data_IF_882293767443
#
_entry.id   IF_882293767443
#
_cell.length_a   1.000
_cell.length_b   1.000
_cell.length_c   1.000
_cell.angle_alpha   90.00
_cell.angle_beta   90.00
_cell.angle_gamma   90.00
#
_symmetry.space_group_name_H-M   'P 1'
#
loop_
_entity.id
_entity.type
_entity.pdbx_description
1 polymer ?
#
# COMPACT_ATOMS: atom_id res chain seq x y z
N UNK A 1 22.24 -35.35 11.94
CA UNK A 1 22.28 -34.90 10.41
C UNK A 1 20.39 -35.19 10.04
N UNK A 2 19.85 -35.70 10.84
CA UNK A 2 18.13 -35.66 10.71
C UNK A 2 17.63 -34.66 10.86
N UNK A 3 17.41 -34.16 12.22
CA UNK A 3 16.68 -32.67 12.76
C UNK A 3 17.01 -31.59 11.45
N UNK A 4 17.90 -31.83 10.50
CA UNK A 4 17.84 -30.36 9.59
C UNK A 4 17.14 -30.57 8.78
N UNK A 5 16.51 -31.96 7.82
CA UNK A 5 15.26 -32.02 6.92
C UNK A 5 14.14 -32.22 7.35
N UNK A 6 13.81 -31.87 8.52
CA UNK A 6 12.40 -31.82 9.10
C UNK A 6 11.72 -30.20 8.86
N UNK A 7 12.56 -29.66 9.62
CA UNK A 7 12.34 -28.56 9.33
C UNK A 7 12.23 -27.41 7.95
N UNK A 8 12.68 -27.70 6.94
CA UNK A 8 12.68 -27.64 5.38
C UNK A 8 11.46 -27.97 4.77
N UNK A 9 11.16 -29.45 5.35
CA UNK A 9 10.29 -30.59 5.07
C UNK A 9 8.80 -29.91 5.70
N UNK A 10 8.89 -29.07 6.62
CA UNK A 10 7.64 -28.56 7.50
C UNK A 10 6.76 -27.57 6.77
N UNK A 11 7.46 -26.93 6.22
CA UNK A 11 7.53 -25.34 5.91
C UNK A 11 6.78 -25.27 4.38
N UNK A 12 7.52 -26.57 3.69
CA UNK A 12 7.20 -26.99 1.87
C UNK A 12 5.88 -28.17 2.56
N UNK A 13 5.99 -28.80 3.31
CA UNK A 13 4.29 -29.36 4.16
C UNK A 13 3.47 -28.30 4.21
N UNK A 14 3.43 -27.39 5.31
CA UNK A 14 2.97 -26.16 5.17
C UNK A 14 2.09 -25.48 3.46
N UNK A 15 2.89 -25.04 2.98
CA UNK A 15 2.71 -24.71 1.27
C UNK A 15 1.90 -25.64 0.96
N UNK A 16 2.08 -27.10 0.50
CA UNK A 16 1.63 -28.20 0.11
C UNK A 16 0.35 -28.90 0.64
N UNK A 17 -0.13 -28.67 2.24
CA UNK A 17 -1.49 -28.75 2.80
C UNK A 17 -2.31 -27.78 1.85
N UNK A 18 -1.94 -26.45 1.25
CA UNK A 18 -2.82 -25.77 0.64
C UNK A 18 -3.21 -26.40 -0.50
N UNK A 19 -1.91 -27.12 -0.98
CA UNK A 19 -2.35 -27.34 -2.35
C UNK A 19 -3.62 -29.09 -2.27
N UNK A 20 -2.92 -29.86 -0.97
CA UNK A 20 -3.94 -31.04 -0.74
C UNK A 20 -5.02 -30.46 -0.24
N UNK A 21 -5.69 -29.49 0.46
CA UNK A 21 -6.63 -28.91 0.77
C UNK A 21 -7.61 -28.30 -0.63
N UNK A 22 -6.80 -27.54 -1.51
CA UNK A 22 -8.00 -27.30 -3.01
C UNK A 22 -8.28 -28.25 -3.26
N UNK A 23 -7.48 -29.55 -3.67
CA UNK A 23 -7.50 -30.80 -4.20
C UNK A 23 -9.02 -31.51 -3.63
N UNK A 24 -8.18 -31.47 -2.00
CA UNK A 24 -9.55 -32.75 -1.26
C UNK A 24 -10.93 -31.91 -1.76
N UNK A 25 -11.06 -30.03 -1.98
CA UNK A 25 -12.28 -29.70 -2.40
C UNK A 25 -12.91 -29.46 -3.57
N UNK A 26 -11.85 -29.92 -4.82
CA UNK A 26 -12.03 -30.25 -6.03
C UNK A 26 -12.48 -31.84 -6.14
N UNK A 27 -11.83 -32.22 -5.23
CA UNK A 27 -12.43 -33.63 -4.79
C UNK A 27 -13.85 -34.61 -4.46
N UNK A 28 -14.10 -33.31 -3.49
CA UNK A 28 -15.40 -33.59 -3.19
C UNK A 28 -16.15 -33.41 -3.72
N UNK A 29 -16.33 -31.71 -4.36
CA UNK A 29 -17.11 -31.19 -5.80
C UNK A 29 -17.08 -32.25 -6.46
N UNK A 30 -16.20 -32.93 -7.25
CA UNK A 30 -16.74 -33.85 -8.21
C UNK A 30 -17.32 -34.97 -7.53
N UNK A 31 -17.14 -35.57 -6.86
CA UNK A 31 -17.91 -36.51 -6.19
C UNK A 31 -19.52 -36.18 -5.38
N UNK A 32 -19.79 -35.18 -5.28
CA UNK A 32 -20.72 -34.32 -4.96
C UNK A 32 -21.83 -34.07 -6.37
N UNK A 33 -21.12 -34.05 -7.58
CA UNK A 33 -21.24 -33.69 -8.84
C UNK A 33 -21.80 -35.17 -9.34
N UNK A 34 -21.27 -36.16 -9.43
CA UNK A 34 -21.43 -37.57 -9.25
C UNK A 34 -22.19 -38.41 -8.71
N UNK A 35 -22.43 -37.84 -7.52
CA UNK A 35 -23.50 -38.70 -6.87
C UNK A 35 -24.94 -37.79 -7.39
N UNK A 36 -24.70 -36.63 -7.27
CA UNK A 36 -26.23 -36.10 -7.95
C UNK A 36 -26.79 -36.37 -9.74
N UNK A 37 -25.48 -36.51 -10.41
CA UNK A 37 -25.67 -37.19 -11.75
C UNK A 37 -26.32 -39.08 -11.74
N UNK A 38 -25.89 -39.84 -10.54
CA UNK A 38 -26.19 -40.96 -10.33
C UNK A 38 -27.70 -40.80 -9.93
N UNK A 39 -28.35 -39.88 -9.36
CA UNK A 39 -29.14 -39.91 -8.69
C UNK A 39 -30.34 -39.42 -9.98
N UNK A 40 -29.90 -38.48 -10.58
CA UNK A 40 -30.93 -38.30 -11.74
C UNK A 40 -31.04 -39.79 -12.79
N UNK A 41 -30.05 -40.66 -12.70
CA UNK A 41 -29.70 -41.56 -13.67
C UNK A 41 -30.48 -42.34 -13.36
N UNK A 42 -30.63 -42.75 -12.09
CA UNK A 42 -31.74 -43.44 -11.38
C UNK A 42 -33.15 -43.09 -11.40
N UNK A 43 -33.37 -41.98 -11.42
CA UNK A 43 -34.85 -41.11 -11.41
C UNK A 43 -35.35 -41.03 -13.10
N UNK A 44 -34.54 -41.78 -13.53
CA UNK A 44 -35.03 -41.95 -15.62
C UNK A 44 -34.87 -40.62 -16.01
N UNK A 45 -33.98 -39.51 -15.51
CA UNK A 45 -34.26 -37.82 -15.75
C UNK A 45 -32.90 -38.16 -16.83
N UNK A 46 -33.17 -36.90 -17.58
CA UNK A 46 -31.81 -36.92 -18.97
C UNK A 46 -30.64 -36.35 -18.02
N UNK A 47 -29.42 -37.27 -18.36
CA UNK A 47 -28.32 -36.98 -17.69
C UNK A 47 -27.63 -35.80 -18.76
N UNK A 48 -27.23 -34.61 -18.54
CA UNK A 48 -26.59 -33.89 -19.23
C UNK A 48 -25.38 -34.36 -20.13
N UNK A 49 -25.49 -33.99 -21.07
CA UNK A 49 -23.86 -34.65 -21.33
C UNK A 49 -22.76 -33.59 -21.81
N UNK A 50 -21.13 -33.78 -21.63
CA UNK A 50 -20.29 -32.88 -21.75
C UNK A 50 -20.61 -31.57 -22.61
N UNK A 51 -21.13 -31.51 -23.54
CA UNK A 51 -21.53 -30.02 -24.15
C UNK A 51 -22.51 -29.36 -23.36
N UNK A 52 -23.60 -29.65 -22.96
CA UNK A 52 -24.72 -29.36 -21.56
C UNK A 52 -24.32 -29.15 -20.55
N UNK A 53 -23.26 -29.79 -19.77
CA UNK A 53 -22.45 -29.04 -18.91
C UNK A 53 -21.64 -27.96 -19.13
N UNK A 54 -20.45 -28.05 -20.21
CA UNK A 54 -19.85 -27.13 -20.83
C UNK A 54 -20.92 -25.50 -20.99
N UNK A 55 -21.92 -25.47 -21.53
CA UNK A 55 -22.79 -24.67 -21.57
C UNK A 55 -23.41 -23.99 -20.97
N UNK A 56 -23.68 -24.83 -19.67
CA UNK A 56 -24.23 -24.36 -18.36
C UNK A 56 -23.14 -23.82 -17.11
N UNK A 57 -21.91 -24.25 -17.75
CA UNK A 57 -20.91 -23.61 -17.19
C UNK A 57 -20.36 -21.94 -17.46
N UNK A 58 -20.70 -22.26 -18.81
CA UNK A 58 -20.82 -20.70 -20.00
C UNK A 58 -21.80 -20.17 -19.97
N UNK A 59 -22.67 -20.21 -19.40
CA UNK A 59 -24.14 -19.50 -19.10
C UNK A 59 -24.53 -19.24 -17.73
N UNK A 60 -24.94 -20.47 -17.04
CA UNK A 60 -25.84 -20.47 -15.68
C UNK A 60 -24.68 -20.23 -14.73
N UNK A 61 -23.63 -20.89 -14.83
CA UNK A 61 -22.40 -20.73 -14.19
C UNK A 61 -21.19 -20.33 -14.55
N UNK A 62 -21.29 -19.16 -15.41
CA UNK A 62 -20.23 -18.28 -16.14
C UNK A 62 -19.37 -17.85 -14.99
N UNK A 63 -20.15 -17.17 -13.98
CA UNK A 63 -19.61 -16.05 -12.84
C UNK A 63 -18.67 -17.24 -11.89
N UNK A 64 -18.86 -18.73 -11.55
CA UNK A 64 -17.94 -19.35 -11.35
C UNK A 64 -16.45 -19.51 -12.15
N UNK A 65 -16.71 -20.17 -13.63
CA UNK A 65 -15.50 -19.69 -14.13
C UNK A 65 -14.47 -18.67 -13.91
N UNK A 66 -15.54 -17.69 -14.20
CA UNK A 66 -14.64 -16.43 -14.43
C UNK A 66 -14.22 -15.98 -13.16
N UNK A 67 -14.24 -15.97 -12.21
CA UNK A 67 -13.86 -16.40 -10.49
C UNK A 67 -12.55 -17.16 -10.44
N UNK A 68 -12.47 -18.28 -11.09
CA UNK A 68 -11.95 -19.35 -10.64
C UNK A 68 -10.01 -18.73 -11.01
N UNK A 69 -10.14 -17.91 -12.37
CA UNK A 69 -8.51 -17.65 -12.83
C UNK A 69 -8.07 -16.40 -11.64
N UNK A 70 -8.74 -15.64 -11.20
CA UNK A 70 -8.49 -14.55 -9.99
C UNK A 70 -8.69 -15.45 -8.53
N UNK A 71 -8.84 -16.44 -8.39
CA UNK A 71 -9.25 -16.98 -7.03
C UNK A 71 -7.74 -17.84 -7.09
N UNK A 72 -6.91 -18.90 -7.90
CA UNK A 72 -5.71 -19.44 -8.16
C UNK A 72 -4.46 -18.63 -8.27
N UNK A 73 -5.15 -17.42 -8.89
CA UNK A 73 -4.16 -16.44 -8.89
C UNK A 73 -3.67 -15.72 -7.27
N UNK A 74 -4.46 -15.46 -6.83
CA UNK A 74 -4.50 -14.66 -5.38
C UNK A 74 -4.14 -16.11 -4.40
N UNK A 75 -4.23 -17.18 -5.13
CA UNK A 75 -4.03 -18.67 -3.80
C UNK A 75 -2.48 -18.85 -4.04
N UNK A 76 -1.74 -18.58 -5.22
CA UNK A 76 -0.52 -18.96 -5.64
C UNK A 76 0.67 -17.85 -5.44
N UNK A 77 0.32 -16.95 -5.75
CA UNK A 77 0.78 -15.32 -5.66
C UNK A 77 0.60 -14.64 -4.37
N UNK A 78 -0.70 -14.43 -3.83
CA UNK A 78 -0.80 -13.25 -2.74
C UNK A 78 -0.27 -15.12 -1.27
N UNK A 79 -1.58 -15.47 -1.31
CA UNK A 79 -1.79 -16.50 0.05
C UNK A 79 -0.52 -17.21 0.80
N UNK A 80 0.23 -18.20 -0.86
CA UNK A 80 1.25 -19.04 -0.40
C UNK A 80 2.17 -18.08 -0.02
N UNK A 81 2.68 -17.20 -0.93
CA UNK A 81 3.80 -16.42 -0.21
C UNK A 81 4.18 -15.48 1.19
N UNK A 82 2.78 -15.15 1.50
CA UNK A 82 2.73 -14.66 2.94
C UNK A 82 2.69 -15.75 3.99
N UNK A 83 2.01 -17.17 3.31
CA UNK A 83 2.36 -18.04 4.72
C UNK A 83 3.85 -18.59 4.67
N UNK A 84 4.44 -18.80 3.43
CA UNK A 84 6.13 -18.98 3.51
C UNK A 84 6.62 -18.02 4.51
N UNK A 85 6.52 -16.51 4.04
CA UNK A 85 6.86 -15.54 4.92
C UNK A 85 6.66 -15.66 6.32
N UNK A 86 5.62 -15.52 6.98
CA UNK A 86 5.36 -16.37 8.43
C UNK A 86 5.77 -17.32 8.62
N UNK A 87 6.15 -18.53 8.44
CA UNK A 87 6.67 -19.46 8.73
C UNK A 87 8.30 -19.02 8.87
N UNK A 88 8.78 -18.19 8.29
CA UNK A 88 10.36 -17.60 7.93
C UNK A 88 10.33 -16.84 9.28
N UNK A 89 9.82 -15.83 10.14
CA UNK A 89 9.37 -15.17 10.77
C UNK A 89 9.86 -15.84 12.41
N UNK A 90 9.36 -17.26 12.16
CA UNK A 90 9.78 -18.63 13.73
C UNK A 90 10.65 -18.92 13.05
N UNK A 91 11.88 -18.92 12.40
CA UNK A 91 13.53 -19.76 11.86
C UNK A 91 14.06 -18.58 12.38
N UNK A 92 15.25 -19.17 12.66
CA UNK A 92 17.16 -18.26 11.68
C UNK A 92 16.98 -18.43 10.47
N UNK A 93 16.51 -18.60 9.83
CA UNK A 93 17.31 -18.37 8.40
C UNK A 93 17.27 -17.16 8.30
N UNK A 94 18.62 -16.83 8.05
CA UNK A 94 19.39 -15.64 7.59
C UNK A 94 20.94 -15.84 6.88
N UNK A 95 21.59 -15.25 7.14
CA UNK A 95 23.08 -15.14 5.71
C UNK A 95 24.00 -16.50 6.52
N UNK A 96 23.58 -16.54 7.70
CA UNK A 96 24.48 -17.50 8.22
C UNK A 96 23.73 -18.76 8.34
N UNK A 97 23.14 -18.96 7.68
CA UNK A 97 22.19 -20.37 7.70
C UNK A 97 21.16 -20.42 6.28
N UNK A 98 22.30 -20.43 4.90
CA UNK A 98 21.45 -20.26 3.65
C UNK A 98 21.79 -21.73 2.95
N UNK A 99 19.85 -22.01 2.78
CA UNK A 99 19.69 -23.30 2.45
C UNK A 99 20.53 -22.84 0.93
N UNK A 100 20.90 -24.29 0.50
CA UNK A 100 21.21 -25.73 1.03
C UNK A 100 22.55 -25.72 1.97
N UNK A 101 22.80 -25.09 1.99
CA UNK A 101 24.16 -25.47 2.63
C UNK A 101 24.39 -25.14 3.74
N UNK A 102 23.78 -24.41 4.55
CA UNK A 102 23.27 -24.34 6.10
C UNK A 102 21.93 -24.80 6.22
N UNK A 103 21.03 -25.49 6.91
CA UNK A 103 20.36 -25.78 7.37
C UNK A 103 19.50 -24.57 8.56
N UNK A 104 18.29 -24.59 8.57
CA UNK A 104 18.04 -23.41 9.17
C UNK A 104 16.96 -24.06 10.57
N UNK A 105 16.73 -23.70 11.93
CA UNK A 105 16.11 -23.97 12.71
C UNK A 105 15.13 -23.21 13.13
N UNK A 106 14.07 -24.31 13.51
CA UNK A 106 12.21 -23.61 14.23
C UNK A 106 12.97 -22.50 15.39
N UNK A 107 12.59 -21.49 15.59
CA UNK A 107 13.55 -20.68 17.43
C UNK A 107 12.00 -19.86 17.66
N UNK A 108 11.11 -20.33 17.11
CA UNK A 108 9.95 -19.82 17.87
C UNK A 108 9.94 -18.08 17.83
N UNK A 109 9.28 -17.66 19.08
CA UNK A 109 9.53 -16.08 19.16
C UNK A 109 10.85 -15.34 19.08
N UNK A 110 11.67 -16.01 18.81
CA UNK A 110 13.05 -15.21 19.29
C UNK A 110 13.58 -14.07 18.20
N UNK A 111 13.22 -14.21 17.05
CA UNK A 111 13.55 -13.59 16.11
C UNK A 111 12.60 -11.92 16.33
N UNK A 112 11.12 -12.50 17.19
CA UNK A 112 10.25 -11.41 17.63
C UNK A 112 11.12 -10.57 18.89
N UNK A 113 11.33 -11.58 19.79
CA UNK A 113 12.31 -10.92 20.74
C UNK A 113 13.40 -9.83 20.51
N UNK A 114 14.51 -10.10 19.37
CA UNK A 114 15.63 -9.72 18.94
C UNK A 114 14.61 -8.28 17.96
N UNK A 115 13.99 -8.06 17.52
CA UNK A 115 13.03 -6.62 17.05
C UNK A 115 12.54 -5.89 18.19
N UNK A 116 12.28 -6.33 19.00
CA UNK A 116 11.37 -5.54 19.54
C UNK A 116 12.04 -5.10 20.95
N UNK A 117 13.02 -5.88 21.23
CA UNK A 117 13.51 -5.77 22.83
C UNK A 117 15.14 -6.09 22.67
N UNK A 118 15.46 -6.66 21.06
CA UNK A 118 16.93 -6.85 20.92
C UNK A 118 17.46 -5.92 20.32
N UNK A 119 19.03 -6.10 19.87
CA UNK A 119 19.82 -4.80 18.82
C UNK A 119 18.82 -4.26 18.06
N UNK A 120 17.70 -4.95 17.77
CA UNK A 120 17.17 -4.28 16.61
C UNK A 120 16.24 -3.41 17.12
N UNK A 121 15.41 -3.49 18.54
CA UNK A 121 14.28 -2.42 18.83
C UNK A 121 15.38 -0.67 18.82
N UNK A 122 16.53 -0.64 18.80
CA UNK A 122 17.04 0.47 18.97
C UNK A 122 17.16 1.41 17.30
N UNK A 123 16.92 0.76 16.15
CA UNK A 123 16.15 0.50 14.87
C UNK A 123 14.74 0.72 14.66
N UNK A 124 13.98 -0.27 15.23
CA UNK A 124 12.80 0.16 14.93
C UNK A 124 11.65 0.57 15.17
N UNK A 125 11.84 1.07 16.81
CA UNK A 125 11.20 1.83 16.92
C UNK A 125 11.30 3.18 16.24
N UNK A 126 12.61 4.05 16.03
CA UNK A 126 12.69 5.17 15.57
C UNK A 126 12.10 5.02 14.02
N UNK A 127 12.13 3.99 13.30
CA UNK A 127 12.09 3.95 11.61
C UNK A 127 10.49 3.85 11.97
N UNK A 128 9.30 3.34 13.14
CA UNK A 128 8.37 2.79 13.56
C UNK A 128 7.79 4.48 13.21
N UNK A 129 8.21 5.00 14.54
CA UNK A 129 7.49 6.68 14.65
C UNK A 129 7.79 7.17 13.58
N UNK A 130 8.89 7.24 12.61
CA UNK A 130 9.53 8.23 11.62
C UNK A 130 8.25 7.72 10.37
N UNK A 131 8.31 6.45 10.36
CA UNK A 131 6.86 5.80 9.27
C UNK A 131 5.31 6.15 9.52
N UNK A 132 5.54 6.24 10.74
CA UNK A 132 3.73 6.67 11.25
C UNK A 132 3.76 8.53 10.70
N UNK A 133 4.76 9.31 11.05
CA UNK A 133 5.10 10.49 10.98
C UNK A 133 4.77 11.13 9.64
N UNK A 134 5.97 10.25 8.53
CA UNK A 134 5.36 10.29 6.94
C UNK A 134 4.34 9.39 6.70
N UNK A 135 3.73 8.96 7.38
CA UNK A 135 1.76 8.55 6.72
C UNK A 135 1.09 9.72 6.89
N UNK A 136 0.97 10.03 7.95
CA UNK A 136 0.28 11.22 8.74
C UNK A 136 0.95 12.16 7.83
N UNK A 137 2.15 13.11 7.20
CA UNK A 137 2.32 13.99 6.82
C UNK A 137 1.82 14.10 5.16
N UNK A 138 2.21 12.90 4.44
CA UNK A 138 2.35 12.62 3.23
C UNK A 138 0.39 12.69 3.11
N UNK A 139 -0.15 12.28 3.63
CA UNK A 139 -1.63 11.94 3.55
C UNK A 139 -2.27 13.56 3.80
N UNK A 140 -1.87 13.70 4.85
CA UNK A 140 -2.29 15.17 5.00
C UNK A 140 -1.87 16.47 4.53
N UNK A 141 -0.72 16.55 4.14
CA UNK A 141 -0.17 17.35 2.85
C UNK A 141 -1.19 17.45 1.30
N UNK A 142 -1.04 15.99 1.10
CA UNK A 142 -1.45 15.72 -0.26
C UNK A 142 -2.88 15.77 -0.27
N UNK A 143 -3.63 15.63 0.92
CA UNK A 143 -5.01 15.95 0.83
C UNK A 143 -5.21 17.63 1.05
N UNK A 144 -4.84 18.48 1.94
CA UNK A 144 -5.40 19.49 1.96
C UNK A 144 -4.76 20.19 0.74
N UNK A 145 -3.63 20.16 -0.08
CA UNK A 145 -3.25 21.10 -0.97
C UNK A 145 -3.90 20.38 -2.41
N UNK A 146 -4.13 19.02 -2.03
CA UNK A 146 -5.48 18.35 -3.09
C UNK A 146 -6.44 19.46 -3.18
N UNK A 147 -7.40 19.50 -2.17
CA UNK A 147 -8.74 20.50 -2.09
C UNK A 147 -8.40 21.60 -2.49
N UNK A 148 -7.28 22.23 -1.92
CA UNK A 148 -6.95 23.21 -2.58
C UNK A 148 -6.93 24.14 -3.73
N UNK A 149 -6.18 22.81 -4.48
CA UNK A 149 -5.88 23.13 -5.96
C UNK A 149 -7.32 22.94 -6.60
N UNK A 150 -8.00 21.67 -6.35
CA UNK A 150 -9.29 21.09 -7.09
C UNK A 150 -10.32 22.84 -6.65
N UNK A 151 -10.43 23.61 -5.39
CA UNK A 151 -11.15 24.73 -5.60
C UNK A 151 -10.68 25.53 -5.97
N UNK A 152 -9.55 25.96 -6.65
CA UNK A 152 -8.87 27.06 -7.51
C UNK A 152 -9.53 26.82 -8.56
N UNK A 153 -8.85 25.38 -9.17
CA UNK A 153 -9.94 24.92 -10.68
C UNK A 153 -11.26 25.27 -10.84
N UNK A 154 -12.08 25.10 -10.00
CA UNK A 154 -12.91 24.88 -9.85
C UNK A 154 -14.07 26.44 -9.83
N UNK A 155 -13.28 27.41 -9.39
CA UNK A 155 -13.62 28.71 -9.18
C UNK A 155 -14.29 29.54 -10.43
N UNK A 156 -15.49 30.32 -10.44
CA UNK A 156 -16.19 30.76 -11.32
C UNK A 156 -15.47 31.62 -12.33
N UNK A 157 -15.32 31.95 -13.43
CA UNK A 157 -13.86 32.92 -14.10
C UNK A 157 -12.90 32.70 -14.58
N UNK A 158 -12.07 31.17 -13.89
CA UNK A 158 -10.90 31.03 -14.08
C UNK A 158 -10.77 30.69 -15.82
N UNK A 159 -9.93 31.27 -16.13
CA UNK A 159 -9.30 31.12 -17.91
C UNK A 159 -8.38 30.12 -18.20
N UNK A 160 -8.86 29.16 -19.51
CA UNK A 160 -7.75 28.34 -19.66
C UNK A 160 -7.68 27.16 -18.29
N UNK A 161 -9.56 26.94 -17.59
CA UNK A 161 -9.47 25.90 -16.90
C UNK A 161 -9.34 24.20 -17.12
N UNK A 162 -9.64 23.97 -18.55
CA UNK A 162 -9.38 23.05 -19.29
C UNK A 162 -7.75 22.65 -19.18
N UNK A 163 -7.02 23.83 -19.72
CA UNK A 163 -5.38 23.55 -19.96
C UNK A 163 -4.70 23.05 -18.62
N UNK A 164 -5.33 24.03 -17.38
CA UNK A 164 -4.97 23.96 -16.12
C UNK A 164 -4.92 22.38 -15.91
N UNK A 165 -6.07 21.97 -15.87
CA UNK A 165 -6.57 20.86 -15.33
C UNK A 165 -5.56 19.27 -16.42
N UNK A 166 -5.21 19.69 -17.55
CA UNK A 166 -4.94 18.81 -18.41
C UNK A 166 -3.13 18.88 -17.88
N UNK A 167 -2.42 19.76 -17.75
CA UNK A 167 -1.63 19.93 -17.20
C UNK A 167 -1.12 19.15 -15.70
N UNK A 168 -1.97 19.29 -14.81
CA UNK A 168 -1.92 19.12 -13.87
C UNK A 168 -2.08 17.11 -13.93
N UNK A 169 -3.14 17.01 -14.08
CA UNK A 169 -3.69 15.41 -14.75
C UNK A 169 -2.57 14.54 -15.69
N UNK A 170 -1.67 15.58 -16.80
CA UNK A 170 -0.54 14.85 -17.52
C UNK A 170 0.32 14.02 -16.81
N UNK A 171 0.44 14.62 -15.23
CA UNK A 171 2.18 14.47 -14.31
C UNK A 171 1.65 12.92 -14.04
N UNK A 172 0.04 12.63 -13.46
CA UNK A 172 -0.37 11.08 -13.26
C UNK A 172 0.20 10.22 -14.55
N UNK A 173 -0.23 10.30 -15.57
CA UNK A 173 0.63 9.57 -16.94
C UNK A 173 2.10 9.33 -16.96
N UNK A 174 2.90 9.99 -15.83
CA UNK A 174 4.49 9.88 -15.99
C UNK A 174 4.54 9.17 -14.75
N UNK A 175 5.32 7.72 -15.86
CA UNK A 175 5.63 6.70 -14.37
C UNK A 175 6.16 7.03 -12.99
N UNK A 176 5.68 6.82 -12.24
CA UNK A 176 5.77 7.16 -10.80
C UNK A 176 7.86 7.78 -9.89
N UNK A 177 8.33 6.35 -10.91
CA UNK A 177 9.57 5.86 -10.61
C UNK A 177 10.68 6.88 -11.35
N UNK A 178 10.32 7.26 -12.47
CA UNK A 178 10.57 8.04 -13.55
C UNK A 178 10.78 9.43 -13.12
N UNK A 179 9.68 10.01 -12.37
CA UNK A 179 9.52 11.26 -11.70
C UNK A 179 10.43 11.55 -10.38
N UNK A 180 10.63 10.07 -9.82
CA UNK A 180 11.10 9.88 -9.01
C UNK A 180 12.67 10.51 -8.96
N UNK A 181 13.18 9.46 -10.05
CA UNK A 181 14.54 9.86 -10.37
C UNK A 181 15.05 11.15 -10.79
N UNK A 182 14.08 11.59 -11.93
CA UNK A 182 14.35 12.74 -12.15
C UNK A 182 14.41 13.83 -10.68
N UNK A 183 13.81 13.64 -10.26
CA UNK A 183 13.77 14.53 -8.76
C UNK A 183 14.79 13.89 -7.68
N UNK A 184 15.43 12.94 -7.88
CA UNK A 184 16.51 12.66 -7.17
C UNK A 184 17.51 13.26 -7.85
N UNK A 185 18.21 13.66 -9.00
CA UNK A 185 19.20 14.10 -9.75
C UNK A 185 19.09 15.83 -9.68
N UNK A 186 17.46 16.29 -9.72
CA UNK A 186 17.04 17.58 -9.50
C UNK A 186 17.32 18.14 -8.29
N UNK A 187 17.21 17.49 -7.06
CA UNK A 187 17.85 17.85 -5.33
C UNK A 187 19.44 17.41 -5.17
N UNK A 188 20.07 16.86 -6.33
CA UNK A 188 21.61 17.12 -5.87
C UNK A 188 21.86 17.27 -5.28
N UNK A 189 23.30 17.39 -4.57
CA UNK A 189 23.82 18.31 -4.06
C UNK A 189 24.74 19.67 -5.56
N UNK A 190 24.94 18.84 -5.98
CA UNK A 190 25.06 19.38 -7.67
C UNK A 190 24.77 18.84 -8.47
N UNK A 191 23.23 19.00 -8.14
CA UNK A 191 22.04 19.15 -9.07
C UNK A 191 21.84 20.62 -9.82
N UNK A 192 20.77 20.55 -10.62
CA UNK A 192 19.80 21.52 -11.97
C UNK A 192 19.42 23.05 -10.62
N UNK A 193 18.89 22.57 -9.23
CA UNK A 193 18.52 23.06 -8.23
C UNK A 193 19.28 24.19 -7.32
N UNK A 194 20.63 23.20 -7.30
CA UNK A 194 21.25 23.77 -6.42
C UNK A 194 22.40 25.30 -7.16
N UNK A 195 22.50 24.37 -8.45
CA UNK A 195 23.00 25.27 -9.65
C UNK A 195 22.41 26.38 -9.50
N UNK A 196 20.71 26.48 -9.57
CA UNK A 196 20.19 27.53 -9.98
C UNK A 196 20.32 28.54 -8.62
N UNK A 197 20.26 27.78 -7.31
CA UNK A 197 19.93 28.72 -6.54
C UNK A 197 21.50 29.28 -5.98
N UNK A 198 22.39 29.53 -6.70
CA UNK A 198 24.11 29.55 -6.14
C UNK A 198 24.00 30.79 -7.35
N UNK A 199 23.68 30.65 -8.97
CA UNK A 199 23.49 31.11 -9.50
C UNK A 199 22.74 32.73 -9.45
N UNK A 200 21.50 32.38 -8.57
CA UNK A 200 20.69 33.42 -8.11
C UNK A 200 21.29 34.12 -7.10
N UNK A 201 22.72 33.51 -6.58
CA UNK A 201 23.00 34.41 -5.42
C UNK A 201 22.13 33.96 -4.44
N UNK A 202 21.61 33.24 -3.77
CA UNK A 202 20.28 32.59 -2.88
C UNK A 202 20.77 31.91 -1.93
N UNK A 203 21.69 31.20 -2.07
CA UNK A 203 23.13 30.53 -1.43
C UNK A 203 24.23 30.66 -1.21
N UNK A 204 25.02 30.02 -0.56
CA UNK A 204 27.07 30.62 -0.80
C UNK A 204 27.17 29.38 -1.20
N UNK A 205 26.36 28.26 -0.88
CA UNK A 205 27.10 26.54 -1.43
C UNK A 205 25.63 25.88 -1.40
N UNK A 206 26.03 24.78 -1.55
CA UNK A 206 24.93 23.27 -2.04
C UNK A 206 24.07 23.70 -0.83
N UNK A 207 22.81 23.42 -0.95
CA UNK A 207 21.72 22.76 0.53
C UNK A 207 21.92 21.59 0.59
N UNK A 208 21.69 20.60 1.22
CA UNK A 208 21.96 19.04 1.11
C UNK A 208 20.31 18.71 1.68
N UNK A 209 20.27 18.33 0.20
CA UNK A 209 18.25 18.23 0.12
C UNK A 209 18.21 16.75 0.22
N UNK A 210 18.89 15.84 0.16
CA UNK A 210 19.13 14.58 0.35
C UNK A 210 20.18 14.02 0.84
N UNK A 211 20.85 14.66 1.52
CA UNK A 211 22.49 14.01 2.04
C UNK A 211 22.03 14.37 3.75
N UNK A 212 21.59 15.83 4.03
CA UNK A 212 21.07 16.02 5.50
C UNK A 212 19.73 15.06 6.00
N UNK A 213 20.21 14.66 7.30
CA UNK A 213 18.45 13.64 7.28
C UNK A 213 17.11 14.69 7.63
N UNK A 214 17.54 15.78 8.07
CA UNK A 214 16.18 16.67 8.36
C UNK A 214 15.57 17.10 6.65
N UNK A 215 16.46 17.50 5.93
CA UNK A 215 16.35 18.28 4.66
C UNK A 215 15.90 16.96 3.71
N UNK A 216 16.52 15.75 4.18
CA UNK A 216 16.07 14.54 3.54
C UNK A 216 14.31 14.37 3.52
N UNK A 217 14.06 14.40 5.20
CA UNK A 217 12.39 14.29 5.37
C UNK A 217 11.98 15.54 4.73
N UNK A 218 12.17 16.00 4.82
CA UNK A 218 11.14 17.37 4.19
C UNK A 218 11.03 17.06 2.83
N UNK A 219 12.29 16.65 1.97
CA UNK A 219 12.23 16.88 0.24
C UNK A 219 11.21 15.70 -0.17
N UNK A 220 11.68 14.56 0.74
CA UNK A 220 10.74 13.35 0.36
C UNK A 220 9.12 13.97 0.68
N UNK A 221 8.86 14.56 1.43
CA UNK A 221 7.17 15.02 1.77
C UNK A 221 7.19 15.80 0.94
N UNK A 222 8.25 16.66 0.02
CA UNK A 222 7.78 18.15 -0.63
C UNK A 222 7.35 16.94 -2.41
N UNK A 223 8.17 16.46 -2.62
CA UNK A 223 8.32 15.58 -4.01
C UNK A 223 6.86 14.44 -3.82
N UNK A 224 6.36 13.69 -2.92
CA UNK A 224 5.53 12.95 -2.46
C UNK A 224 4.29 14.11 -2.77
N UNK A 225 4.07 15.25 -2.54
CA UNK A 225 2.66 16.15 -2.52
C UNK A 225 2.80 16.16 -4.31
N UNK A 226 4.16 16.38 -5.04
CA UNK A 226 4.26 17.24 -6.11
C UNK A 226 3.33 15.84 -7.09
N UNK A 227 3.78 14.61 -6.79
CA UNK A 227 3.06 13.26 -7.01
C UNK A 227 1.44 13.15 -7.14
N UNK A 228 0.69 13.41 -5.70
CA UNK A 228 -0.18 12.88 -4.93
C UNK A 228 -1.12 14.23 -5.20
N UNK A 229 -0.70 14.85 -5.29
CA UNK A 229 -2.17 16.11 -5.47
C UNK A 229 -2.76 16.27 -6.28
N UNK A 230 -2.02 16.01 -7.76
CA UNK A 230 -2.86 15.56 -8.99
C UNK A 230 -4.26 14.75 -8.77
N UNK A 231 -4.05 13.90 -8.19
CA UNK A 231 -4.77 12.59 -8.07
C UNK A 231 -6.15 13.17 -6.99
N UNK A 232 -5.73 13.28 -5.90
CA UNK A 232 -6.51 14.05 -4.72
C UNK A 232 -7.17 15.61 -5.74
N UNK A 233 -6.64 15.96 -6.25
CA UNK A 233 -7.32 17.17 -7.05
C UNK A 233 -8.40 17.30 -7.84
N UNK A 234 -8.61 15.55 -8.67
CA UNK A 234 -9.09 14.86 -9.15
C UNK A 234 -10.56 14.51 -8.83
N UNK A 235 -10.03 13.61 -8.01
CA UNK A 235 -11.39 13.03 -6.75
C UNK A 235 -12.29 14.06 -6.14
N UNK A 236 -11.15 15.16 -5.84
CA UNK A 236 -12.21 15.90 -5.06
C UNK A 236 -12.72 17.40 -6.30
N UNK A 237 -12.30 16.89 -7.15
CA UNK A 237 -12.93 18.24 -8.47
C UNK A 237 -14.24 17.03 -8.92
N UNK A 238 -14.74 16.50 -9.25
CA UNK A 238 -15.64 15.11 -9.34
C UNK A 238 -16.52 15.46 -7.77
N UNK A 239 -16.29 15.32 -6.64
CA UNK A 239 -17.18 15.62 -5.58
C UNK A 239 -17.59 17.11 -5.81
N UNK A 240 -16.63 17.84 -5.60
CA UNK A 240 -17.28 19.59 -5.67
C UNK A 240 -18.15 19.48 -7.13
N UNK A 241 -17.76 19.10 -8.37
CA UNK A 241 -18.92 19.00 -9.48
C UNK A 241 -20.46 19.05 -9.22
N UNK A 242 -20.32 17.69 -8.26
CA UNK A 242 -21.55 16.90 -8.00
C UNK A 242 -22.48 17.31 -6.34
N UNK A 243 -21.97 17.97 -5.91
CA UNK A 243 -22.39 18.86 -4.84
C UNK A 243 -23.56 19.24 -5.13
N UNK A 244 -24.80 19.41 -4.19
CA UNK A 244 -25.62 19.95 -4.38
C UNK A 244 -25.78 21.70 -4.26
N UNK A 245 -26.00 22.34 -5.36
CA UNK A 245 -25.84 23.79 -5.89
C UNK A 245 -27.01 24.13 -4.97
N UNK A 246 -27.96 23.56 -4.98
CA UNK A 246 -29.24 24.34 -3.89
C UNK A 246 -28.77 24.81 -2.23
N UNK A 247 -28.20 23.79 -1.55
CA UNK A 247 -27.39 24.50 -0.60
C UNK A 247 -26.68 25.31 -0.41
N UNK A 248 -25.46 25.63 -1.49
CA UNK A 248 -24.74 26.49 -1.84
C UNK A 248 -25.27 27.86 -2.37
N UNK A 249 -26.41 27.66 -2.73
CA UNK A 249 -27.53 29.15 -3.19
C UNK A 249 -28.27 29.52 -2.10
N UNK A 250 -28.83 28.18 -0.87
CA UNK A 250 -29.68 29.05 0.43
C UNK A 250 -28.52 29.38 0.97
N UNK A 251 -27.65 29.33 1.47
CA UNK A 251 -26.55 29.88 1.78
C UNK A 251 -25.86 31.05 1.77
N UNK A 252 -25.97 31.04 -0.06
CA UNK A 252 -25.58 32.58 -0.09
C UNK A 252 -26.64 33.58 0.04
N UNK A 253 -27.77 33.06 -0.20
CA UNK A 253 -29.24 33.64 0.26
C UNK A 253 -29.28 34.46 1.62
N UNK A 254 -28.76 33.31 2.93
CA UNK A 254 -28.84 33.46 3.71
C UNK A 254 -27.46 34.57 4.11
N UNK A 255 -26.62 34.80 3.28
CA UNK A 255 -25.59 36.20 3.55
C UNK A 255 -24.18 35.59 4.39
N UNK A 256 -24.27 33.94 3.94
CA UNK A 256 -23.08 33.07 4.40
C UNK A 256 -21.62 33.56 3.11
N UNK A 257 -20.69 33.87 3.87
CA UNK A 257 -19.37 33.82 3.54
C UNK A 257 -18.79 32.71 2.58
N UNK A 258 -18.24 33.23 1.66
CA UNK A 258 -17.42 32.16 0.93
C UNK A 258 -16.98 30.68 1.75
N UNK A 259 -16.06 31.19 2.83
CA UNK A 259 -15.51 30.64 3.80
C UNK A 259 -16.26 29.62 4.80
N UNK A 260 -17.18 30.06 5.11
CA UNK A 260 -18.26 29.40 5.69
C UNK A 260 -19.14 28.53 4.89
N UNK A 261 -19.22 28.99 4.04
CA UNK A 261 -19.58 28.07 2.92
C UNK A 261 -18.73 26.26 2.99
N UNK A 262 -17.78 27.10 2.41
CA UNK A 262 -16.75 25.88 2.32
C UNK A 262 -16.91 25.20 3.56
N UNK A 263 -16.69 25.65 5.07
CA UNK A 263 -15.96 24.88 6.12
C UNK A 263 -17.44 24.21 6.75
N UNK A 264 -18.74 24.40 6.11
CA UNK A 264 -19.69 24.40 6.92
C UNK A 264 -20.77 23.15 6.04
N UNK A 265 -20.39 23.24 4.84
CA UNK A 265 -21.53 22.83 3.54
C UNK A 265 -20.14 22.12 2.99
N UNK A 266 -19.30 22.42 1.80
CA UNK A 266 -18.55 21.64 1.15
C UNK A 266 -17.58 20.95 1.98
N UNK A 267 -16.41 21.13 2.54
CA UNK A 267 -15.40 20.17 3.20
C UNK A 267 -16.08 19.22 4.04
N UNK A 268 -16.93 19.44 4.91
CA UNK A 268 -17.67 18.20 5.47
C UNK A 268 -18.44 17.17 4.31
N UNK A 269 -18.43 17.43 2.88
CA UNK A 269 -18.89 16.59 2.88
C UNK A 269 -17.73 15.98 1.59
N UNK A 270 -17.04 16.49 1.20
CA UNK A 270 -15.87 16.19 0.46
C UNK A 270 -14.94 15.35 1.34
N UNK A 271 -15.11 15.48 2.95
CA UNK A 271 -14.31 14.94 3.92
C UNK A 271 -15.15 12.99 4.11
N UNK A 272 -16.43 13.67 4.03
CA UNK A 272 -17.46 12.34 4.20
C UNK A 272 -17.21 10.85 3.01
N UNK A 273 -17.04 11.96 1.54
CA UNK A 273 -17.20 11.10 0.70
C UNK A 273 -15.41 10.70 0.49
N UNK A 274 -14.99 11.32 0.45
CA UNK A 274 -12.95 10.51 0.56
C UNK A 274 -12.52 10.03 2.02
N UNK A 275 -13.00 9.56 2.73
CA UNK A 275 -12.72 8.87 3.88
C UNK A 275 -12.10 7.63 3.90
N UNK A 276 -13.28 6.77 3.12
CA UNK A 276 -12.39 5.65 2.86
C UNK A 276 -11.27 5.52 1.91
N UNK A 277 -11.06 6.87 0.85
CA UNK A 277 -10.00 7.12 0.08
C UNK A 277 -8.60 7.41 1.06
N UNK A 278 -8.88 8.47 2.04
CA UNK A 278 -7.84 8.52 2.92
C UNK A 278 -7.37 7.32 3.86
N UNK A 279 -8.01 6.87 3.71
CA UNK A 279 -7.71 5.37 4.84
C UNK A 279 -7.01 4.51 3.84
N UNK A 280 -7.08 4.41 2.86
CA UNK A 280 -6.82 3.62 1.84
C UNK A 280 -5.02 4.90 1.35
N UNK A 281 -5.24 5.24 1.49
CA UNK A 281 -3.81 6.81 1.02
C UNK A 281 -2.70 7.00 2.37
N UNK A 282 -3.38 6.67 3.18
CA UNK A 282 -2.50 6.39 4.62
C UNK A 282 -2.02 5.05 4.87
N UNK A 283 -2.15 4.17 4.71
CA UNK A 283 -2.03 2.51 4.65
C UNK A 283 -0.76 2.68 3.48
N UNK A 284 -1.51 3.20 2.28
CA UNK A 284 -0.39 2.94 1.13
C UNK A 284 1.20 3.97 1.56
N UNK A 285 0.86 4.97 2.39
CA UNK A 285 2.24 5.96 2.68
C UNK A 285 2.86 4.69 3.53
N UNK A 286 2.00 4.24 4.67
CA UNK A 286 2.74 3.33 5.33
C UNK A 286 3.92 2.89 4.76
N UNK A 287 3.53 2.07 3.72
CA UNK A 287 3.55 0.61 2.70
C UNK A 287 4.34 1.93 1.49
N UNK A 288 4.65 3.00 1.38
CA UNK A 288 5.32 3.71 0.06
C UNK A 288 6.92 3.69 0.09
N UNK A 289 7.12 1.91 -0.36
CA UNK A 289 8.08 1.67 -0.92
C UNK A 289 9.11 2.54 -2.19
N UNK A 290 8.53 3.27 -3.35
CA UNK A 290 9.01 4.19 -3.97
C UNK A 290 9.70 5.22 -4.07
N UNK A 291 9.07 6.21 -3.09
CA UNK A 291 9.33 7.51 -2.84
C UNK A 291 10.24 7.71 -2.04
N UNK A 292 10.47 6.50 -1.53
CA UNK A 292 11.77 6.57 -0.60
C UNK A 292 13.19 6.13 -1.21
N UNK A 293 12.88 5.13 -1.70
CA UNK A 293 13.46 4.55 -2.61
C UNK A 293 14.35 4.98 -3.72
N UNK A 294 13.89 5.76 -4.39
CA UNK A 294 14.10 5.60 -5.84
C UNK A 294 14.48 7.47 -5.60
N UNK A 295 13.92 8.35 -4.65
CA UNK A 295 14.20 9.39 -4.40
C UNK A 295 15.68 9.30 -3.67
N UNK A 296 15.45 8.47 -2.24
CA UNK A 296 16.69 8.94 -1.29
C UNK A 296 17.39 7.40 -1.06
N UNK A 297 17.25 6.11 -1.48
CA UNK A 297 17.53 4.91 -1.20
C UNK A 297 17.48 5.13 0.41
N UNK A 298 16.51 5.37 1.35
CA UNK A 298 16.81 5.37 2.40
C UNK A 298 17.60 6.20 3.07
N UNK A 299 18.31 6.91 2.34
CA UNK A 299 19.35 7.49 3.10
C UNK A 299 19.34 9.13 3.54
N UNK A 300 19.75 9.86 4.55
CA UNK A 300 21.39 9.60 4.68
C UNK A 300 21.48 8.61 5.79
N UNK A 301 22.46 7.68 5.27
CA UNK A 301 22.92 6.40 6.45
C UNK A 301 22.94 6.89 7.43
N UNK A 302 22.72 5.88 8.98
CA UNK A 302 22.80 6.77 10.06
C UNK A 302 23.59 4.91 11.03
N UNK A 303 24.78 5.58 11.37
CA UNK A 303 25.36 4.60 12.02
C UNK A 303 25.36 3.81 12.94
N UNK A 304 24.24 4.53 13.56
CA UNK A 304 23.06 3.74 14.81
C UNK A 304 21.90 3.02 14.21
N UNK A 305 21.65 3.11 12.58
CA UNK A 305 20.55 1.97 12.91
C UNK A 305 21.16 0.77 12.05
N UNK A 306 20.71 -0.19 12.24
CA UNK A 306 21.57 -1.55 11.72
C UNK A 306 20.65 -1.95 9.92
N UNK A 307 21.50 -1.60 9.07
CA UNK A 307 21.07 -1.53 7.84
C UNK A 307 20.03 -0.64 7.69
N UNK A 308 19.63 0.55 8.00
CA UNK A 308 18.70 1.30 7.80
C UNK A 308 19.56 3.23 7.61
N UNK A 309 18.69 3.84 6.80
CA UNK A 309 18.80 5.14 7.40
C UNK A 309 17.91 6.32 7.30
N UNK A 310 18.23 7.29 7.58
CA UNK A 310 17.76 8.38 8.57
C UNK A 310 15.81 8.58 7.77
N UNK A 311 15.71 7.99 6.55
CA UNK A 311 14.30 8.33 6.07
C UNK A 311 13.79 6.67 5.41
N UNK A 312 14.43 6.10 5.77
CA UNK A 312 14.19 4.36 5.37
C UNK A 312 12.64 4.67 6.77
N UNK A 313 11.86 3.59 5.87
CA UNK A 313 10.14 3.54 6.57
C UNK A 313 10.49 1.84 6.60
N UNK A 314 9.51 1.34 7.78
CA UNK A 314 9.85 -0.24 7.53
C UNK A 314 10.02 -0.97 6.45
N UNK A 315 9.17 -0.50 5.15
CA UNK A 315 9.04 -1.67 4.20
C UNK A 315 10.41 -1.07 3.45
N UNK A 316 11.09 -0.72 2.96
CA UNK A 316 12.33 -0.21 2.43
C UNK A 316 13.71 -0.76 4.10
N UNK A 317 12.83 -0.60 5.17
CA UNK A 317 14.13 -1.31 6.09
C UNK A 317 13.94 -2.94 5.53
N UNK A 318 13.02 -3.02 5.53
CA UNK A 318 12.38 -4.41 4.91
C UNK A 318 12.95 -5.20 3.93
N UNK A 319 13.00 -4.36 2.92
CA UNK A 319 13.58 -4.51 1.75
C UNK A 319 15.54 -4.67 1.59
N UNK A 320 15.77 -4.00 2.62
CA UNK A 320 17.48 -3.83 2.59
C UNK A 320 17.93 -5.33 3.59
N UNK A 321 16.66 -5.32 4.93
CA UNK A 321 17.05 -6.53 5.67
C UNK A 321 17.15 -7.52 4.41
N UNK A 322 16.03 -8.07 3.56
CA UNK A 322 16.02 -9.58 2.43
C UNK A 322 16.94 -9.22 1.05
N UNK A 323 17.20 -8.35 1.09
CA UNK A 323 18.20 -8.19 -0.55
C UNK A 323 19.37 -7.67 0.12
N UNK A 324 20.00 -7.10 1.02
CA UNK A 324 21.44 -6.45 1.08
C UNK A 324 22.11 -7.56 2.69
N UNK A 325 21.24 -7.65 3.43
CA UNK A 325 21.54 -8.27 5.00
C UNK A 325 21.21 -10.07 4.84
N UNK A 326 20.39 -10.15 4.43
CA UNK A 326 19.85 -11.30 3.71
C UNK A 326 19.24 -12.31 5.29
N UNK A 327 19.04 -11.45 5.90
CA UNK A 327 18.51 -11.28 7.65
C UNK A 327 16.97 -11.86 6.88
N UNK A 328 16.36 -12.56 6.46
CA UNK A 328 15.07 -13.54 5.72
C UNK A 328 14.07 -13.36 7.27
N UNK A 329 14.47 -14.07 8.32
CA UNK A 329 13.98 -13.78 9.50
C UNK A 329 13.44 -12.76 10.17
N UNK A 330 14.25 -12.04 10.41
CA UNK A 330 14.13 -10.18 11.10
C UNK A 330 13.03 -9.74 9.41
N UNK A 331 13.49 -9.83 8.91
CA UNK A 331 12.50 -9.00 7.55
C UNK A 331 11.26 -9.35 7.61
N UNK A 332 10.66 -10.88 8.00
CA UNK A 332 10.10 -11.51 8.25
C UNK A 332 8.85 -11.06 9.34
N UNK A 333 9.66 -10.89 10.31
CA UNK A 333 9.27 -10.47 11.45
C UNK A 333 8.35 -8.99 11.51
N UNK A 334 9.49 -7.86 10.93
CA UNK A 334 8.99 -6.97 10.32
C UNK A 334 8.09 -6.67 9.37
N UNK A 335 8.11 -7.29 8.66
CA UNK A 335 6.84 -7.28 8.19
C UNK A 335 5.37 -7.91 8.25
N UNK A 336 5.60 -8.87 9.08
CA UNK A 336 4.22 -9.16 10.10
C UNK A 336 3.59 -8.16 11.14
N UNK A 337 4.78 -7.32 11.89
CA UNK A 337 4.58 -6.32 12.45
C UNK A 337 3.86 -4.92 11.39
N UNK A 338 4.88 -4.57 10.47
CA UNK A 338 4.09 -3.36 9.56
C UNK A 338 2.36 -4.31 9.14
N UNK A 339 2.44 -5.11 9.05
CA UNK A 339 0.84 -5.81 8.46
C UNK A 339 0.05 -5.39 9.81
N UNK A 340 0.48 -6.02 11.15
CA UNK A 340 -0.24 -5.48 11.94
C UNK A 340 -0.74 -4.25 12.50
N UNK A 341 0.06 -3.45 12.42
CA UNK A 341 0.29 -1.84 12.79
C UNK A 341 -0.66 -1.41 11.54
N UNK A 342 -0.47 -1.73 10.07
CA UNK A 342 -1.20 -1.54 8.85
C UNK A 342 -2.92 -1.98 9.22
N UNK A 343 -3.18 -3.03 9.37
CA UNK A 343 -4.50 -3.54 9.68
C UNK A 343 -4.84 -2.85 11.13
N UNK A 344 -4.25 -2.68 12.21
CA UNK A 344 -5.03 -2.01 13.41
C UNK A 344 -5.57 -0.35 13.10
N UNK A 345 -4.49 0.65 12.51
CA UNK A 345 -5.00 1.79 11.44
C UNK A 345 -6.11 1.77 10.89
N UNK A 346 -6.23 0.70 10.00
CA UNK A 346 -7.32 0.83 9.11
C UNK A 346 -8.67 0.32 9.90
N UNK A 347 -8.54 -0.76 11.04
CA UNK A 347 -9.67 -1.20 11.17
C UNK A 347 -10.25 0.12 12.06
N UNK A 348 -9.30 0.70 13.17
CA UNK A 348 -9.65 1.71 13.69
C UNK A 348 -10.57 2.80 13.35
N UNK A 349 -9.73 3.28 12.17
CA UNK A 349 -10.08 4.15 10.94
C UNK A 349 -11.70 4.16 10.61
N UNK A 350 -11.80 2.92 9.37
CA UNK A 350 -12.66 2.50 9.09
C UNK A 350 -14.14 2.36 9.98
N UNK A 351 -14.06 1.61 11.64
CA UNK A 351 -14.81 1.62 12.22
C UNK A 351 -15.22 2.77 12.99
N UNK A 352 -14.29 3.70 12.99
CA UNK A 352 -15.47 5.40 13.26
C UNK A 352 -15.62 6.06 12.36
N UNK A 353 -15.75 5.65 10.89
CA UNK A 353 -16.42 6.05 9.65
C UNK A 353 -17.98 6.50 9.97
N UNK A 354 -18.11 7.28 9.16
CA UNK A 354 -19.66 7.42 9.29
C UNK A 354 -19.88 6.38 8.07
N UNK A 355 -19.22 5.97 7.20
CA UNK A 355 -19.33 5.21 6.28
C UNK A 355 -19.94 3.67 6.42
N UNK A 356 -19.38 3.15 7.72
CA UNK A 356 -19.73 1.80 8.20
C UNK A 356 -20.94 2.07 9.26
N UNK A 357 -21.25 3.37 10.10
CA UNK A 357 -22.44 3.21 10.01
C UNK A 357 -23.47 3.23 9.26
N UNK A 358 -24.01 3.92 8.09
CA UNK A 358 -24.52 3.95 7.14
C UNK A 358 -24.52 2.51 6.44
N UNK A 359 -23.69 1.69 6.36
CA UNK A 359 -23.69 0.22 5.87
C UNK A 359 -24.44 -0.59 7.11
N UNK A 360 -24.30 -0.46 8.73
CA UNK A 360 -24.69 -1.55 9.15
C UNK A 360 -26.36 -0.88 9.95
N UNK A 361 -26.69 0.38 9.23
CA UNK A 361 -28.05 0.56 9.33
C UNK A 361 -28.92 0.05 7.31
N UNK A 362 -28.67 -0.78 7.40
CA UNK A 362 -29.38 -1.13 5.79
C UNK A 362 -29.18 -3.16 6.21
#
# INVERSE_FOLDING_TARGET
SDVCSSDLLLIFGLASLIFCAVFAYIYWCNLKSARHLMALKQSGRKVPNFVEDFKTLADGRFHMGLMTVPLIGVLLFTILPLIYMICLAFTNFDHNHPAPKSLFDWVGFSSFGEVLQGRMAGTFFPLLTWTLIWAVAATATTFFFGIVLALLLNTKGLKFKKVWRTLFVITIAVPQFVSLLLMRNFLNDHGPLNGLLQTLHLTNGPIPFLTDPLWAKFSIIFVNMWIGIPFTMLVATGIIMNLPTEQIEAAEIDGASKFQIFKSITFPQILLIMAPSLIQQFIGNINNFNVIYFLTGGGPTNSEYYQAGSTDLLVTWLYKLTVSAKDYNLASVIGILSFAISATFSLLAYTRSSSFNEGAAK
#
